data_IF_750999455706
#
_entry.id   IF_750999455706
#
_cell.length_a   1.000
_cell.length_b   1.000
_cell.length_c   1.000
_cell.angle_alpha   90.00
_cell.angle_beta   90.00
_cell.angle_gamma   90.00
#
_symmetry.space_group_name_H-M   'P 1'
#
loop_
_entity.id
_entity.type
_entity.pdbx_description
1 polymer ?
#
# COMPACT_ATOMS: atom_id res chain seq x y z
N UNK A 1 23.63 7.26 -2.96
CA UNK A 1 23.20 6.17 -2.27
C UNK A 1 23.76 4.88 -3.38
N UNK A 2 22.95 5.21 -4.40
CA UNK A 2 22.80 3.65 -5.32
C UNK A 2 23.73 4.17 -6.51
N UNK A 3 24.38 5.39 -6.81
CA UNK A 3 24.84 5.85 -7.52
C UNK A 3 26.44 4.32 -8.16
N UNK A 4 27.09 4.45 -6.98
CA UNK A 4 28.31 3.55 -7.32
C UNK A 4 27.63 1.87 -7.63
N UNK A 5 26.57 1.61 -6.84
CA UNK A 5 25.80 0.07 -7.28
C UNK A 5 25.72 0.21 -9.12
N UNK A 6 24.68 1.13 -8.85
CA UNK A 6 24.01 1.24 -10.65
C UNK A 6 25.09 1.47 -11.75
N UNK A 7 26.62 2.17 -11.34
CA UNK A 7 27.17 2.41 -12.26
C UNK A 7 28.14 1.08 -13.17
N UNK A 8 27.99 0.20 -12.02
CA UNK A 8 28.42 -1.45 -12.48
C UNK A 8 27.57 -2.34 -13.71
N UNK A 9 26.21 -1.20 -13.86
CA UNK A 9 25.46 -1.80 -14.67
C UNK A 9 25.10 -1.24 -15.85
N UNK A 10 25.49 0.25 -15.95
CA UNK A 10 24.97 0.73 -17.15
C UNK A 10 25.15 0.26 -18.11
N UNK A 11 24.69 0.55 -18.95
CA UNK A 11 25.15 0.07 -20.53
C UNK A 11 24.42 -1.44 -20.87
N UNK A 12 23.91 -2.48 -19.92
CA UNK A 12 23.76 -3.66 -19.92
C UNK A 12 22.15 -3.46 -20.87
N UNK A 13 22.11 -4.44 -21.54
CA UNK A 13 20.30 -4.66 -21.96
C UNK A 13 19.39 -4.99 -21.25
N UNK A 14 19.67 -5.43 -20.29
CA UNK A 14 18.63 -5.69 -19.02
C UNK A 14 18.64 -5.36 -17.75
N UNK A 15 19.12 -4.26 -17.23
CA UNK A 15 19.15 -4.15 -15.49
C UNK A 15 18.28 -4.30 -14.12
N UNK A 16 17.04 -5.16 -14.58
CA UNK A 16 16.22 -5.21 -13.87
C UNK A 16 16.66 -6.36 -12.56
N UNK A 17 16.19 -6.16 -11.58
CA UNK A 17 16.43 -6.97 -10.14
C UNK A 17 16.06 -8.47 -10.33
N UNK A 18 14.92 -8.78 -10.93
CA UNK A 18 14.34 -10.38 -11.62
C UNK A 18 15.59 -10.51 -12.61
N UNK A 19 16.20 -10.27 -13.31
CA UNK A 19 17.31 -10.53 -14.22
C UNK A 19 18.36 -11.14 -13.40
N UNK A 20 18.69 -10.07 -12.69
CA UNK A 20 19.74 -10.66 -11.77
C UNK A 20 19.74 -11.13 -10.83
N UNK A 21 18.51 -12.09 -10.13
CA UNK A 21 17.93 -12.90 -9.52
C UNK A 21 18.05 -14.27 -10.09
N UNK A 22 17.43 -14.45 -12.12
CA UNK A 22 17.36 -15.52 -12.19
C UNK A 22 18.57 -16.09 -12.93
N UNK A 23 19.55 -14.85 -12.26
CA UNK A 23 21.15 -15.43 -12.82
C UNK A 23 21.88 -15.85 -11.77
N UNK A 24 20.85 -16.23 -10.54
CA UNK A 24 21.47 -16.29 -8.62
C UNK A 24 22.71 -15.67 -8.48
N UNK A 25 22.35 -14.06 -9.08
CA UNK A 25 23.38 -12.95 -8.52
C UNK A 25 22.43 -12.15 -7.70
N UNK A 26 23.00 -12.15 -6.29
CA UNK A 26 22.66 -11.66 -5.56
C UNK A 26 23.04 -9.45 -5.50
N UNK A 27 22.10 -8.59 -5.70
CA UNK A 27 22.62 -7.39 -5.96
C UNK A 27 22.67 -6.66 -4.99
N UNK A 28 23.14 -5.23 -4.90
CA UNK A 28 23.40 -4.76 -3.48
C UNK A 28 21.79 -4.23 -3.03
N UNK A 29 20.73 -3.58 -3.69
CA UNK A 29 19.49 -4.04 -3.43
C UNK A 29 19.25 -4.85 -2.88
N UNK A 30 19.01 -6.75 -2.96
CA UNK A 30 18.67 -7.48 -2.95
C UNK A 30 19.81 -7.45 -0.94
N UNK A 31 20.67 -7.65 -1.03
CA UNK A 31 21.31 -7.26 0.00
C UNK A 31 20.66 -6.24 1.42
N UNK A 32 20.84 -5.19 0.40
CA UNK A 32 19.94 -4.08 1.05
C UNK A 32 18.67 -4.65 1.96
N UNK A 33 17.66 -4.99 1.16
CA UNK A 33 16.97 -5.31 1.41
C UNK A 33 16.54 -6.47 2.74
N UNK A 34 17.40 -7.52 2.37
CA UNK A 34 17.42 -8.41 3.32
C UNK A 34 17.70 -8.39 4.82
N UNK A 35 18.83 -7.32 4.78
CA UNK A 35 18.81 -6.38 5.84
C UNK A 35 17.60 -5.98 6.85
N UNK A 36 17.22 -4.57 5.72
CA UNK A 36 15.97 -3.89 6.34
C UNK A 36 14.52 -4.61 6.80
N UNK A 37 14.26 -5.99 6.49
CA UNK A 37 13.66 -7.04 6.43
C UNK A 37 13.72 -7.83 7.43
N UNK A 38 15.04 -8.10 7.56
CA UNK A 38 15.70 -9.06 8.74
C UNK A 38 15.36 -10.65 8.34
N UNK A 39 15.11 -10.73 6.58
CA UNK A 39 15.30 -11.93 6.00
C UNK A 39 16.81 -12.69 5.38
N UNK A 40 16.85 -13.96 5.06
CA UNK A 40 17.78 -14.18 4.43
C UNK A 40 18.28 -13.23 3.14
N UNK A 41 19.18 -13.31 2.45
CA UNK A 41 19.48 -12.83 1.33
C UNK A 41 19.46 -14.21 -0.30
N UNK A 42 19.12 -15.15 0.25
CA UNK A 42 18.68 -16.32 -0.93
C UNK A 42 17.37 -16.04 -0.42
N UNK A 43 16.61 -16.19 0.50
CA UNK A 43 15.16 -15.77 0.42
C UNK A 43 14.93 -14.77 -0.94
N UNK A 44 15.37 -13.65 -0.88
CA UNK A 44 15.11 -12.46 -1.19
C UNK A 44 15.51 -12.82 -2.78
N UNK A 45 16.28 -12.85 -3.00
CA UNK A 45 16.81 -13.39 -4.54
C UNK A 45 15.94 -14.64 -4.82
N UNK A 46 15.64 -15.41 -4.16
CA UNK A 46 14.78 -16.67 -4.76
C UNK A 46 13.33 -15.96 -4.76
N UNK A 47 12.70 -14.64 -4.04
CA UNK A 47 11.28 -14.47 -4.27
C UNK A 47 10.85 -13.72 -5.57
N UNK A 48 12.67 -13.05 -5.44
CA UNK A 48 12.78 -12.04 -6.47
C UNK A 48 12.09 -12.81 -8.39
N UNK A 49 13.52 -13.91 -8.16
CA UNK A 49 13.93 -14.74 -9.34
C UNK A 49 12.27 -15.12 -9.43
N UNK A 50 11.43 -15.94 -8.81
CA UNK A 50 10.53 -16.48 -8.88
C UNK A 50 9.22 -15.25 -9.28
N UNK A 51 9.36 -14.16 -9.13
CA UNK A 51 8.34 -12.88 -9.44
C UNK A 51 7.19 -12.95 -8.29
N UNK A 52 7.47 -13.30 -6.66
CA UNK A 52 6.69 -13.49 -5.58
C UNK A 52 7.23 -12.05 -5.26
N UNK A 53 7.70 -11.65 -5.04
CA UNK A 53 8.79 -10.49 -4.96
C UNK A 53 9.63 -9.12 -5.63
N UNK A 54 9.27 -8.00 -6.03
CA UNK A 54 9.80 -7.11 -6.51
C UNK A 54 10.89 -6.26 -5.14
N UNK A 55 11.72 -5.67 -6.34
CA UNK A 55 12.47 -4.46 -5.43
C UNK A 55 12.41 -3.21 -6.23
N UNK A 56 11.40 -2.11 -6.69
CA UNK A 56 10.71 -1.58 -7.59
C UNK A 56 12.09 -0.21 -7.12
N UNK A 57 13.02 -0.46 -8.01
CA UNK A 57 14.50 0.46 -8.34
C UNK A 57 15.12 1.01 -8.92
N UNK A 58 15.03 1.80 -9.85
CA UNK A 58 14.96 2.46 -11.24
C UNK A 58 16.27 3.07 -11.13
N UNK A 59 17.42 2.57 -12.28
CA UNK A 59 18.64 2.80 -12.05
C UNK A 59 18.83 4.37 -11.93
N UNK A 60 18.16 5.28 -12.44
CA UNK A 60 18.08 7.08 -12.34
C UNK A 60 17.95 7.42 -11.09
N UNK A 61 16.99 6.72 -10.14
CA UNK A 61 16.27 7.23 -8.82
C UNK A 61 17.75 6.78 -7.94
N UNK A 62 18.89 7.65 -8.02
CA UNK A 62 20.06 6.97 -7.27
C UNK A 62 20.01 7.69 -5.57
N UNK A 63 18.80 8.31 -5.18
CA UNK A 63 18.85 8.89 -3.57
C UNK A 63 17.89 7.63 -3.14
N UNK A 64 17.21 6.40 -3.80
CA UNK A 64 16.26 5.36 -3.07
C UNK A 64 17.37 4.85 -2.15
N UNK A 65 16.74 4.34 -0.95
CA UNK A 65 16.90 3.18 -0.06
C UNK A 65 16.02 2.48 -0.42
N UNK A 66 16.62 1.21 -0.75
CA UNK A 66 15.68 -0.11 -1.47
C UNK A 66 14.38 -0.47 -0.60
N UNK A 67 13.78 -1.45 -1.31
CA UNK A 67 12.52 -1.76 -0.16
C UNK A 67 11.83 -3.16 -1.18
N UNK A 68 11.38 -3.93 -0.17
CA UNK A 68 10.70 -5.36 -1.21
C UNK A 68 9.25 -4.95 -1.11
N UNK A 69 8.33 -5.35 -1.89
CA UNK A 69 6.88 -5.87 -2.16
C UNK A 69 6.96 -7.39 -2.33
N UNK A 70 6.33 -8.02 -1.47
CA UNK A 70 5.95 -9.35 -1.79
C UNK A 70 5.38 -10.08 -0.61
N UNK A 71 4.75 -11.12 -0.58
CA UNK A 71 4.26 -11.96 0.68
C UNK A 71 5.16 -12.11 1.68
N UNK A 72 6.31 -12.27 1.31
CA UNK A 72 7.21 -12.69 2.15
C UNK A 72 7.85 -11.72 3.14
N UNK A 73 7.51 -10.59 2.63
CA UNK A 73 8.01 -9.35 3.43
C UNK A 73 7.13 -8.38 3.99
N UNK A 74 7.35 -7.58 4.86
CA UNK A 74 6.10 -7.20 5.66
C UNK A 74 5.42 -6.20 4.73
N UNK A 75 4.13 -6.12 5.44
CA UNK A 75 3.10 -5.64 4.67
C UNK A 75 3.50 -3.73 4.04
N UNK A 76 3.62 -3.50 2.85
CA UNK A 76 3.87 -2.24 2.67
C UNK A 76 3.32 -1.43 2.37
N UNK A 77 2.64 0.38 2.62
CA UNK A 77 1.72 1.13 2.37
C UNK A 77 2.15 2.31 1.48
N UNK A 78 1.63 2.81 0.36
CA UNK A 78 1.72 3.56 -0.13
C UNK A 78 0.87 4.70 -0.31
N UNK A 79 1.22 5.79 -0.30
CA UNK A 79 0.85 7.64 -0.05
C UNK A 79 0.65 8.16 -1.73
N UNK A 80 -0.48 8.37 -2.15
CA UNK A 80 -0.97 8.98 -3.46
C UNK A 80 -0.79 10.80 -2.80
N UNK A 81 -0.11 11.47 -3.92
CA UNK A 81 0.23 12.61 -3.82
C UNK A 81 -0.22 12.90 -5.55
N UNK A 82 0.02 14.69 -5.30
CA UNK A 82 0.13 15.07 -6.68
C UNK A 82 -0.89 16.38 -7.20
N UNK A 83 -0.36 16.96 -7.86
CA UNK A 83 -0.86 18.57 -8.41
C UNK A 83 -2.20 18.31 -9.00
N UNK A 84 -3.08 19.29 -9.24
CA UNK A 84 -4.13 19.31 -9.49
C UNK A 84 -3.86 21.20 -10.45
N UNK A 85 -4.89 21.38 -11.51
CA UNK A 85 -5.04 22.19 -12.17
C UNK A 85 -5.78 23.35 -10.95
N UNK A 86 -6.42 23.34 -10.37
CA UNK A 86 -6.81 23.95 -9.19
C UNK A 86 -5.92 24.26 -7.80
N UNK A 87 -4.86 23.58 -7.35
CA UNK A 87 -3.86 23.39 -5.80
C UNK A 87 -2.55 22.53 -6.85
N UNK A 88 -2.07 23.13 -5.81
CA UNK A 88 -0.92 22.57 -5.38
C UNK A 88 0.54 22.80 -6.28
N UNK A 89 1.76 22.71 -6.10
CA UNK A 89 3.05 23.50 -6.74
C UNK A 89 3.93 22.22 -6.56
N UNK A 90 5.14 22.77 -7.30
CA UNK A 90 6.41 21.33 -7.03
C UNK A 90 6.66 21.27 -5.31
N UNK A 91 6.87 22.34 -4.64
CA UNK A 91 7.39 22.90 -3.09
C UNK A 91 5.98 22.22 -2.49
N UNK A 92 4.78 22.84 -2.70
CA UNK A 92 3.88 21.54 -1.84
C UNK A 92 3.58 20.26 -2.07
N UNK A 93 3.96 19.81 -3.06
CA UNK A 93 3.73 18.37 -3.79
C UNK A 93 5.66 17.66 -3.00
N UNK A 94 6.62 18.21 -2.73
CA UNK A 94 7.79 17.50 -2.18
C UNK A 94 7.50 17.93 -0.43
N UNK A 95 6.13 18.68 0.20
CA UNK A 95 6.44 19.07 1.67
C UNK A 95 5.25 17.58 1.87
N UNK A 96 4.34 17.25 0.84
CA UNK A 96 3.39 16.17 1.45
C UNK A 96 4.20 14.98 0.83
N UNK A 97 5.42 15.25 0.08
CA UNK A 97 6.70 13.47 -0.16
C UNK A 97 6.78 13.42 1.40
N UNK A 98 7.29 14.91 1.79
CA UNK A 98 8.78 14.58 2.97
C UNK A 98 7.19 14.30 4.44
N UNK A 99 6.16 14.68 4.64
CA UNK A 99 4.92 14.17 5.34
C UNK A 99 4.67 12.79 5.14
N UNK A 100 4.56 12.24 4.02
CA UNK A 100 4.13 10.63 3.95
C UNK A 100 4.85 9.86 4.05
N UNK A 101 6.48 10.03 3.88
CA UNK A 101 7.80 9.50 4.49
C UNK A 101 7.83 9.45 5.84
N UNK A 102 7.57 10.61 6.64
CA UNK A 102 7.02 10.90 8.18
C UNK A 102 6.74 10.20 8.81
N UNK A 103 5.70 9.87 7.95
CA UNK A 103 4.31 8.98 8.55
C UNK A 103 4.24 7.62 8.15
N UNK A 104 5.52 6.93 7.42
CA UNK A 104 5.88 5.64 7.50
C UNK A 104 4.78 5.02 6.18
N UNK A 105 4.64 6.14 4.94
CA UNK A 105 4.46 5.46 3.64
C UNK A 105 5.93 4.69 3.36
N UNK A 106 5.57 3.64 2.58
CA UNK A 106 6.52 2.34 1.95
C UNK A 106 7.28 3.30 0.32
N UNK A 107 6.14 3.69 0.32
CA UNK A 107 6.15 3.95 -1.28
C UNK A 107 5.20 5.58 -1.37
N UNK A 108 5.36 6.20 -2.52
CA UNK A 108 4.52 7.00 -2.83
C UNK A 108 4.57 7.25 -4.45
N UNK A 109 2.88 7.67 -4.95
CA UNK A 109 2.56 8.00 -5.93
C UNK A 109 2.86 9.49 -6.15
N UNK A 110 3.60 9.86 -7.40
CA UNK A 110 2.89 11.14 -7.49
C UNK A 110 1.69 11.16 -9.23
N UNK A 111 0.81 11.51 -8.44
CA UNK A 111 -0.49 11.49 -9.72
C UNK A 111 -0.90 12.69 -10.18
N UNK A 112 -0.01 13.37 -10.46
CA UNK A 112 -0.61 14.94 -10.84
C UNK A 112 -0.82 14.99 -12.32
N UNK A 113 -1.93 15.71 -12.29
CA UNK A 113 -3.06 15.79 -14.01
C UNK A 113 -3.17 17.24 -14.47
N UNK A 114 -1.92 18.14 -14.11
CA UNK A 114 -1.76 19.58 -14.92
C UNK A 114 -2.32 20.60 -14.01
N UNK A 115 -2.19 21.70 -13.97
CA UNK A 115 -1.64 22.98 -13.75
C UNK A 115 -0.70 23.65 -13.53
N UNK A 116 0.35 22.56 -14.07
CA UNK A 116 1.85 23.31 -13.47
C UNK A 116 2.59 22.02 -14.44
N UNK A 117 3.95 22.34 -14.66
CA UNK A 117 4.82 21.91 -15.64
C UNK A 117 4.61 20.10 -14.84
N UNK A 118 4.16 19.32 -15.18
CA UNK A 118 4.19 17.45 -14.31
C UNK A 118 5.71 17.35 -14.81
N UNK A 119 6.56 17.52 -15.58
CA UNK A 119 8.09 16.93 -15.58
C UNK A 119 8.85 18.01 -14.42
N UNK A 120 8.27 18.76 -14.21
CA UNK A 120 9.23 19.52 -13.25
C UNK A 120 8.87 19.07 -12.05
N UNK A 121 7.59 19.43 -11.47
CA UNK A 121 7.17 18.36 -10.11
C UNK A 121 7.47 17.19 -9.84
N UNK A 122 7.20 15.89 -11.07
CA UNK A 122 7.76 14.93 -10.86
C UNK A 122 9.27 15.02 -10.79
N UNK A 123 10.16 15.29 -11.44
CA UNK A 123 11.89 15.84 -11.23
C UNK A 123 12.19 16.12 -10.18
N UNK A 124 11.16 17.18 -9.09
CA UNK A 124 11.70 17.38 -7.55
C UNK A 124 11.03 16.37 -6.86
N UNK A 125 10.10 15.78 -6.89
CA UNK A 125 9.78 14.85 -6.10
C UNK A 125 10.57 13.12 -6.38
N UNK A 126 11.34 12.99 -7.03
CA UNK A 126 12.00 11.72 -7.51
C UNK A 126 13.06 12.42 -6.85
N UNK A 127 13.67 13.71 -6.90
CA UNK A 127 15.24 14.41 -6.16
C UNK A 127 14.98 14.26 -4.94
N UNK A 128 13.41 14.67 -4.65
CA UNK A 128 13.73 14.30 -2.93
C UNK A 128 13.11 13.01 -2.22
N UNK A 129 13.21 12.36 -2.93
CA UNK A 129 12.39 11.02 -2.48
C UNK A 129 13.43 9.97 -1.77
N UNK A 130 13.68 9.22 -0.65
CA UNK A 130 14.39 8.28 -0.40
C UNK A 130 13.74 6.82 -1.01
N UNK A 131 12.19 7.22 -1.25
CA UNK A 131 11.63 5.36 -1.58
C UNK A 131 10.70 5.76 -2.54
N UNK A 132 10.61 4.52 -3.01
CA UNK A 132 9.81 4.21 -4.31
C UNK A 132 9.05 5.52 -5.29
N UNK A 133 8.76 6.16 -5.96
CA UNK A 133 7.90 6.63 -6.82
C UNK A 133 7.26 6.34 -7.47
N UNK A 134 5.91 5.59 -7.60
CA UNK A 134 5.41 4.96 -8.84
C UNK A 134 4.48 6.70 -9.39
N UNK A 135 3.58 6.33 -11.05
CA UNK A 135 3.25 7.03 -11.97
C UNK A 135 2.21 6.72 -12.48
N UNK A 136 1.10 7.26 -13.17
CA UNK A 136 0.15 7.00 -13.60
C UNK A 136 0.53 7.48 -15.56
N UNK A 137 1.08 7.07 -16.03
CA UNK A 137 2.00 7.34 -17.54
C UNK A 137 0.69 7.94 -18.46
N UNK A 138 -0.68 7.58 -18.42
CA UNK A 138 -1.98 7.94 -19.29
C UNK A 138 -2.05 9.27 -18.71
N UNK A 139 -2.40 9.95 -17.41
CA UNK A 139 -2.47 10.63 -17.35
C UNK A 139 -1.73 12.16 -18.02
N UNK A 140 -0.78 11.96 -17.93
CA UNK A 140 0.15 12.84 -18.64
C UNK A 140 0.08 13.09 -20.14
N UNK A 141 0.26 11.22 -20.45
CA UNK A 141 -0.12 11.17 -22.30
C UNK A 141 -1.39 11.95 -22.76
N UNK A 142 -2.32 11.91 -21.70
CA UNK A 142 -3.33 12.45 -22.41
C UNK A 142 -3.47 13.99 -22.06
N UNK A 143 -2.36 14.63 -21.05
CA UNK A 143 -2.52 16.37 -20.87
C UNK A 143 -1.71 16.76 -22.00
N UNK A 144 -0.42 15.58 -22.83
CA UNK A 144 0.53 16.15 -23.69
C UNK A 144 -0.19 16.62 -25.54
N UNK A 145 -2.06 16.12 -25.36
CA UNK A 145 -2.60 15.84 -26.37
C UNK A 145 -3.91 17.08 -26.00
N UNK A 146 -4.01 17.94 -24.56
CA UNK A 146 -4.68 18.81 -24.15
C UNK A 146 -6.10 18.28 -23.93
N UNK A 147 -6.51 17.26 -23.49
CA UNK A 147 -7.45 16.61 -23.35
C UNK A 147 -8.09 15.70 -24.17
N UNK A 148 -7.77 15.81 -25.53
CA UNK A 148 -8.17 14.97 -26.73
C UNK A 148 -8.09 13.41 -27.12
N UNK A 149 -8.90 13.03 -26.84
CA UNK A 149 -8.79 11.13 -26.76
C UNK A 149 -8.68 11.10 -28.49
N UNK A 150 -9.56 11.48 -29.30
CA UNK A 150 -9.11 11.53 -30.70
C UNK A 150 -7.67 12.16 -31.32
N UNK A 151 -6.99 12.54 -30.29
CA UNK A 151 -5.32 13.07 -31.16
C UNK A 151 -4.31 12.05 -30.39
N UNK A 152 -4.95 11.53 -28.82
CA UNK A 152 -4.11 10.38 -28.50
C UNK A 152 -3.90 9.31 -29.44
N UNK A 153 -2.63 9.04 -29.79
CA UNK A 153 -2.46 7.81 -30.41
C UNK A 153 -1.39 6.62 -29.40
N UNK A 154 -1.13 5.62 -30.13
CA UNK A 154 0.33 4.62 -29.26
C UNK A 154 1.37 4.92 -28.83
N UNK A 155 1.83 5.59 -29.78
CA UNK A 155 3.35 6.30 -29.56
C UNK A 155 3.34 7.64 -28.72
N UNK A 156 2.46 8.17 -28.50
CA UNK A 156 2.07 9.61 -27.22
C UNK A 156 2.29 8.65 -25.79
N UNK A 157 1.85 7.38 -25.60
CA UNK A 157 1.89 6.10 -24.47
C UNK A 157 3.70 6.25 -24.25
N UNK A 158 3.84 5.49 -25.64
CA UNK A 158 4.96 4.81 -25.24
C UNK A 158 6.18 6.06 -25.06
N UNK A 159 5.68 7.16 -25.26
CA UNK A 159 6.94 8.29 -25.22
C UNK A 159 6.85 8.39 -23.83
N UNK A 160 5.52 8.63 -23.35
CA UNK A 160 5.39 9.63 -21.83
C UNK A 160 6.00 8.30 -20.77
N UNK A 161 5.37 7.09 -21.02
CA UNK A 161 6.07 5.60 -20.53
C UNK A 161 7.79 5.71 -20.20
N UNK A 162 8.93 6.08 -21.43
CA UNK A 162 9.78 6.32 -21.59
C UNK A 162 10.37 7.51 -20.85
N UNK A 163 9.98 8.44 -21.22
CA UNK A 163 10.12 9.65 -20.71
C UNK A 163 9.90 9.30 -19.14
N UNK A 164 8.97 9.01 -18.19
CA UNK A 164 9.35 8.46 -17.05
C UNK A 164 10.26 8.12 -15.88
N UNK A 165 10.46 6.84 -16.93
CA UNK A 165 11.76 6.09 -16.62
C UNK A 165 12.88 6.42 -16.59
N UNK A 166 13.28 7.73 -17.36
CA UNK A 166 14.35 8.48 -17.87
C UNK A 166 14.61 9.18 -16.73
N UNK A 167 13.14 9.89 -16.24
CA UNK A 167 13.39 10.85 -14.81
C UNK A 167 13.67 9.41 -13.70
N UNK A 168 13.53 8.53 -13.45
CA UNK A 168 13.54 7.52 -12.42
C UNK A 168 12.35 7.40 -11.50
N UNK A 169 11.64 7.46 -12.24
CA UNK A 169 9.89 6.65 -11.66
C UNK A 169 10.41 5.52 -11.49
N UNK A 170 10.21 4.28 -10.31
CA UNK A 170 10.40 2.96 -9.92
C UNK A 170 9.18 2.17 -10.50
N UNK A 171 8.32 2.47 -10.54
CA UNK A 171 6.83 1.52 -10.72
C UNK A 171 6.49 2.97 -11.30
N UNK A 172 5.25 1.75 -12.83
CA UNK A 172 4.23 2.56 -13.53
C UNK A 172 3.24 1.78 -13.00
N UNK A 173 1.75 2.83 -13.17
CA UNK A 173 0.54 1.72 -13.34
C UNK A 173 0.08 1.98 -14.81
N UNK A 174 0.51 0.93 -15.46
CA UNK A 174 0.23 0.39 -16.58
C UNK A 174 -1.56 -0.06 -17.09
N UNK A 175 -2.06 0.47 -17.22
CA UNK A 175 -4.20 0.23 -17.62
C UNK A 175 -4.05 -1.00 -18.81
N UNK A 176 -2.85 -2.16 -18.69
CA UNK A 176 -2.85 -2.71 -20.40
C UNK A 176 -4.03 -3.98 -20.27
N UNK A 177 -4.63 -4.10 -18.85
CA UNK A 177 -5.58 -5.50 -18.81
C UNK A 177 -7.06 -5.23 -19.46
N UNK A 178 -7.09 -4.29 -19.74
CA UNK A 178 -8.41 -4.33 -20.12
C UNK A 178 -8.84 -4.05 -21.58
N UNK A 179 -9.19 -5.00 -21.98
CA UNK A 179 -9.45 -5.46 -23.13
C UNK A 179 -11.03 -4.62 -23.81
N UNK A 180 -10.87 -4.37 -25.14
CA UNK A 180 -12.25 -3.62 -26.01
C UNK A 180 -13.39 -4.79 -25.36
N UNK A 181 -12.84 -6.44 -25.43
CA UNK A 181 -14.28 -7.04 -24.88
C UNK A 181 -15.01 -7.44 -23.57
N UNK A 182 -13.74 -6.51 -22.83
CA UNK A 182 -14.29 -6.32 -21.06
C UNK A 182 -15.17 -5.23 -21.38
N UNK A 183 -15.41 -4.68 -21.98
CA UNK A 183 -16.50 -2.78 -22.06
C UNK A 183 -18.19 -3.35 -22.02
N UNK A 184 -18.56 -4.28 -22.54
CA UNK A 184 -19.39 -4.81 -22.66
C UNK A 184 -19.85 -4.94 -21.11
N UNK A 185 -19.33 -5.85 -20.05
CA UNK A 185 -19.31 -6.25 -19.13
C UNK A 185 -19.65 -5.98 -17.98
N UNK A 186 -19.31 -4.17 -18.22
CA UNK A 186 -19.79 -2.97 -16.97
C UNK A 186 -21.38 -2.95 -17.73
N UNK A 187 -21.94 -3.34 -18.48
CA UNK A 187 -23.51 -3.17 -18.29
C UNK A 187 -24.12 -3.19 -17.27
N UNK A 188 -24.54 -2.65 -16.26
CA UNK A 188 -25.26 -2.50 -15.46
C UNK A 188 -24.62 -2.44 -14.06
N UNK A 189 -23.56 -1.96 -14.32
CA UNK A 189 -22.66 -1.45 -12.89
C UNK A 189 -23.43 -0.41 -12.24
N UNK A 190 -23.64 -0.33 -11.24
CA UNK A 190 -23.72 0.93 -10.54
C UNK A 190 -23.22 2.49 -10.84
N UNK A 191 -21.96 2.10 -10.75
CA UNK A 191 -20.54 3.26 -10.75
C UNK A 191 -19.98 2.48 -12.01
N UNK A 192 -19.91 2.33 -12.59
CA UNK A 192 -19.70 1.85 -14.33
C UNK A 192 -18.03 1.67 -14.11
N UNK A 193 -17.38 2.35 -14.61
CA UNK A 193 -15.93 2.00 -14.75
C UNK A 193 -14.85 3.77 -13.60
N UNK A 194 -14.56 3.57 -13.02
CA UNK A 194 -14.00 4.49 -11.44
C UNK A 194 -12.61 4.53 -11.52
N UNK A 195 -11.76 4.07 -12.72
CA UNK A 195 -10.53 4.54 -12.82
C UNK A 195 -10.56 5.17 -14.00
N UNK A 196 -9.78 6.48 -13.23
CA UNK A 196 -9.24 7.07 -14.03
C UNK A 196 -8.72 6.85 -15.42
N UNK A 197 -7.18 6.33 -15.40
CA UNK A 197 -6.59 5.14 -16.16
C UNK A 197 -7.60 4.82 -17.29
N UNK A 198 -8.07 3.49 -16.44
CA UNK A 198 -9.23 2.57 -17.43
C UNK A 198 -10.36 3.41 -18.27
N UNK A 199 -11.05 4.49 -17.61
CA UNK A 199 -12.04 5.51 -18.28
C UNK A 199 -11.27 6.20 -19.17
N UNK A 200 -10.24 6.70 -19.45
CA UNK A 200 -9.43 7.09 -20.68
C UNK A 200 -9.17 5.99 -22.03
N UNK A 201 -8.87 5.04 -21.38
CA UNK A 201 -8.56 3.95 -22.00
C UNK A 201 -9.90 3.22 -22.75
N UNK A 202 -10.87 2.93 -22.09
CA UNK A 202 -12.11 2.94 -22.61
C UNK A 202 -12.85 3.88 -23.89
N UNK A 203 -12.63 5.33 -22.84
CA UNK A 203 -12.69 6.02 -24.17
C UNK A 203 -12.15 6.06 -25.49
N UNK A 204 -10.57 6.00 -25.35
CA UNK A 204 -10.04 5.56 -26.69
C UNK A 204 -9.95 4.33 -27.02
N UNK A 205 -10.53 3.20 -26.89
CA UNK A 205 -11.06 2.03 -27.28
C UNK A 205 -12.20 2.34 -28.08
N UNK A 206 -13.07 3.38 -27.29
CA UNK A 206 -14.78 3.76 -27.62
C UNK A 206 -14.86 4.15 -29.13
N UNK A 207 -13.53 5.46 -29.25
CA UNK A 207 -13.49 5.92 -30.09
C UNK A 207 -12.84 5.74 -31.68
N UNK A 208 -11.47 4.92 -31.14
CA UNK A 208 -10.84 4.77 -32.48
C UNK A 208 -11.18 3.26 -32.86
N UNK A 209 -12.35 2.23 -32.01
CA UNK A 209 -12.80 1.20 -32.49
C UNK A 209 -11.28 0.00 -32.09
N UNK A 210 -10.29 0.44 -32.06
CA UNK A 210 -9.07 -0.64 -31.48
C UNK A 210 -8.31 -0.96 -30.21
N UNK A 211 -7.89 -2.14 -30.09
CA UNK A 211 -7.90 -2.94 -28.80
C UNK A 211 -7.07 -1.93 -28.31
N UNK A 212 -7.05 -1.82 -26.36
CA UNK A 212 -6.02 -1.19 -25.97
C UNK A 212 -4.69 -0.97 -26.11
N UNK A 213 -3.98 0.38 -26.58
CA UNK A 213 -2.74 0.59 -27.19
C UNK A 213 -1.98 0.28 -26.03
N UNK A 214 -1.73 0.00 -24.52
CA UNK A 214 -1.18 -0.69 -23.68
C UNK A 214 -0.71 -2.00 -24.13
N UNK A 215 -2.04 -2.98 -24.40
CA UNK A 215 -2.44 -4.64 -24.77
C UNK A 215 -1.67 -4.70 -26.01
N UNK A 216 -2.08 -4.00 -26.77
CA UNK A 216 -1.31 -4.21 -27.94
C UNK A 216 0.71 -3.82 -28.38
N UNK A 217 0.79 -3.16 -27.48
CA UNK A 217 2.21 -2.60 -27.19
C UNK A 217 2.91 -3.20 -26.42
N UNK A 218 2.63 -3.98 -25.74
CA UNK A 218 3.27 -4.60 -24.69
C UNK A 218 4.74 -4.81 -24.38
N UNK A 219 4.84 -5.48 -25.13
CA UNK A 219 5.96 -6.20 -25.28
C UNK A 219 7.30 -4.97 -25.99
N UNK A 220 7.08 -3.31 -26.34
CA UNK A 220 7.48 -2.41 -26.71
C UNK A 220 7.95 -1.52 -25.11
N UNK A 221 6.92 -1.48 -24.28
CA UNK A 221 6.92 -1.60 -22.90
C UNK A 221 7.68 -2.33 -22.42
N UNK A 222 7.93 -3.50 -22.38
CA UNK A 222 8.71 -4.38 -21.46
C UNK A 222 10.35 -4.28 -21.84
N UNK A 223 10.11 -3.76 -23.43
CA UNK A 223 11.79 -3.54 -23.88
C UNK A 223 12.27 -2.08 -23.04
N UNK A 224 11.35 -0.94 -23.23
CA UNK A 224 11.46 -0.04 -22.35
C UNK A 224 11.59 -0.02 -20.91
N UNK A 225 11.31 -1.14 -19.92
CA UNK A 225 11.04 -1.45 -18.83
C UNK A 225 12.79 -2.38 -18.25
N UNK A 226 12.59 -2.26 -19.34
CA UNK A 226 14.55 -3.81 -18.70
C UNK A 226 15.43 -2.57 -19.11
N UNK A 227 15.33 -1.61 -19.78
CA UNK A 227 16.91 -0.76 -20.17
C UNK A 227 16.99 0.26 -18.39
N UNK A 228 15.71 0.27 -17.52
CA UNK A 228 16.13 1.25 -16.85
C UNK A 228 15.40 0.74 -15.00
N UNK A 229 14.77 -0.66 -15.23
CA UNK A 229 14.81 -1.35 -13.72
C UNK A 229 13.21 -0.61 -13.34
N UNK A 230 12.19 -0.40 -14.58
CA UNK A 230 11.03 0.09 -14.02
C UNK A 230 10.14 -1.20 -13.57
N UNK A 231 9.51 -0.87 -12.78
CA UNK A 231 8.22 -2.45 -12.38
C UNK A 231 7.20 -1.51 -12.67
N UNK A 232 6.62 -3.35 -13.27
CA UNK A 232 5.03 -2.70 -14.04
C UNK A 232 4.31 -2.89 -12.52
N UNK A 233 3.41 -1.89 -12.34
CA UNK A 233 2.08 -1.88 -11.88
C UNK A 233 0.83 -2.38 -12.50
N UNK A 234 0.45 -3.41 -12.27
CA UNK A 234 -0.69 -3.91 -13.69
C UNK A 234 -1.85 -3.53 -13.23
N UNK A 235 -2.59 -1.97 -13.73
CA UNK A 235 -3.47 -1.19 -13.37
C UNK A 235 -4.81 -1.78 -13.13
N UNK A 236 -5.78 -1.73 -12.72
CA UNK A 236 -7.41 -2.64 -12.59
C UNK A 236 -8.30 -1.94 -12.87
N UNK A 237 -8.09 -1.07 -14.54
CA UNK A 237 -9.15 -0.70 -14.77
C UNK A 237 -10.10 -0.80 -14.66
N UNK A 238 -10.94 -1.45 -14.39
CA UNK A 238 -12.22 -2.60 -13.98
C UNK A 238 -12.51 -2.76 -12.68
N UNK A 239 -11.57 -2.15 -11.58
CA UNK A 239 -11.94 -2.30 -10.24
C UNK A 239 -13.13 -1.49 -10.13
N UNK A 240 -14.07 -2.59 -8.51
CA UNK A 240 -15.59 -1.98 -8.29
C UNK A 240 -15.19 -0.78 -7.72
N UNK A 241 -16.56 0.43 -7.47
CA UNK A 241 -16.68 1.62 -7.42
C UNK A 241 -17.90 1.77 -6.48
N UNK A 242 -18.07 0.37 -6.01
CA UNK A 242 -19.65 0.40 -4.49
C UNK A 242 -19.45 -1.19 -4.64
N UNK A 243 -19.92 -1.55 -3.52
CA UNK A 243 -19.96 -2.71 -3.65
C UNK A 243 -21.11 -3.69 -4.35
N UNK A 244 -21.98 -3.34 -4.79
CA UNK A 244 -22.81 -3.85 -5.35
C UNK A 244 -21.99 -4.40 -7.09
N UNK A 245 -20.92 -3.81 -7.13
CA UNK A 245 -20.47 -3.81 -8.67
C UNK A 245 -18.61 -5.11 -8.22
N UNK A 246 -18.75 -5.01 -6.87
CA UNK A 246 -17.75 -6.07 -6.53
C UNK A 246 -17.52 -7.58 -7.00
N UNK A 247 -16.76 -7.83 -7.31
CA UNK A 247 -15.83 -8.98 -7.83
C UNK A 247 -16.38 -10.23 -9.13
N UNK A 248 -17.42 -8.90 -9.61
CA UNK A 248 -18.39 -8.98 -11.06
C UNK A 248 -17.47 -8.92 -12.38
N UNK A 249 -17.89 -9.79 -13.55
CA UNK A 249 -17.96 -10.88 -14.51
C UNK A 249 -16.73 -9.47 -15.44
N UNK A 250 -16.59 -8.07 -14.81
CA UNK A 250 -15.85 -6.92 -15.73
C UNK A 250 -14.57 -7.28 -14.66
N UNK A 251 -14.50 -7.37 -13.29
CA UNK A 251 -13.36 -6.95 -12.28
C UNK A 251 -12.46 -8.23 -12.58
N UNK A 252 -13.34 -9.71 -13.18
CA UNK A 252 -12.33 -11.13 -12.90
C UNK A 252 -11.83 -10.70 -14.08
N UNK A 253 -12.48 -10.22 -15.25
CA UNK A 253 -11.85 -10.45 -17.07
C UNK A 253 -10.67 -9.67 -16.92
N UNK A 254 -10.48 -8.67 -16.73
CA UNK A 254 -9.47 -8.20 -16.41
C UNK A 254 -8.54 -8.84 -15.19
N UNK A 255 -8.55 -8.83 -14.52
CA UNK A 255 -7.55 -9.99 -13.42
C UNK A 255 -7.05 -10.98 -13.77
N UNK A 256 -7.98 -11.60 -14.37
CA UNK A 256 -7.25 -12.79 -15.82
C UNK A 256 -6.33 -12.52 -16.92
N UNK A 257 -6.70 -11.41 -17.46
CA UNK A 257 -5.76 -10.99 -18.48
C UNK A 257 -4.20 -10.29 -18.01
N UNK A 258 -4.32 -9.43 -16.94
CA UNK A 258 -3.71 -8.84 -15.84
C UNK A 258 -2.22 -10.52 -15.54
N UNK A 259 -3.10 -11.65 -15.21
CA UNK A 259 -1.63 -12.73 -15.03
C UNK A 259 -1.52 -12.87 -16.23
N UNK A 260 -2.20 -13.22 -17.46
CA UNK A 260 -1.67 -13.51 -18.83
C UNK A 260 -0.25 -12.55 -19.23
N UNK A 261 -0.64 -10.99 -18.89
CA UNK A 261 0.71 -9.96 -18.75
C UNK A 261 1.78 -10.13 -17.83
N UNK A 262 1.62 -10.29 -16.62
CA UNK A 262 2.37 -10.83 -15.15
C UNK A 262 3.10 -11.88 -16.13
N UNK A 263 3.07 -12.90 -16.81
CA UNK A 263 3.77 -13.83 -17.62
C UNK A 263 4.63 -13.47 -18.83
N UNK A 264 3.63 -12.37 -19.47
CA UNK A 264 4.42 -11.78 -20.84
C UNK A 264 5.31 -11.51 -19.99
N UNK A 265 5.37 -10.05 -19.18
CA UNK A 265 6.31 -9.25 -18.60
C UNK A 265 7.54 -10.48 -17.57
N UNK A 266 7.04 -11.17 -18.02
CA UNK A 266 8.45 -12.04 -16.65
C UNK A 266 8.64 -12.87 -17.53
N UNK A 267 8.57 -13.29 -19.19
CA UNK A 267 9.59 -13.68 -20.08
C UNK A 267 10.77 -12.67 -20.75
N UNK A 268 10.38 -11.42 -20.30
CA UNK A 268 11.10 -10.50 -20.26
C UNK A 268 12.24 -10.02 -19.37
N UNK A 269 12.16 -10.86 -17.99
CA UNK A 269 12.73 -10.70 -16.61
C UNK A 269 12.33 -9.50 -16.31
N UNK A 270 11.19 -8.46 -16.87
CA UNK A 270 10.32 -7.67 -16.06
C UNK A 270 9.93 -7.76 -14.74
N UNK A 271 10.25 -6.71 -14.23
CA UNK A 271 9.54 -6.97 -12.37
C UNK A 271 7.85 -6.25 -12.86
N UNK A 272 6.82 -6.90 -11.93
CA UNK A 272 5.91 -6.97 -11.88
C UNK A 272 5.16 -6.97 -10.55
N UNK A 273 4.18 -6.24 -10.16
CA UNK A 273 2.70 -6.51 -9.47
C UNK A 273 1.70 -6.07 -9.82
N UNK A 274 0.51 -6.44 -8.87
CA UNK A 274 -0.76 -6.19 -10.27
C UNK A 274 -1.79 -5.61 -8.69
N UNK A 275 -2.02 -4.52 -9.41
CA UNK A 275 -2.89 -4.44 -8.85
C UNK A 275 -4.52 -4.81 -8.59
N UNK A 276 -5.81 -4.00 -7.67
CA UNK A 276 -6.41 -5.21 -7.11
C UNK A 276 -7.83 -3.95 -6.26
N UNK A 277 -8.94 -3.97 -6.28
CA UNK A 277 -9.63 -3.92 -6.04
C UNK A 277 -10.20 -2.50 -5.52
N UNK A 278 -11.10 -1.62 -5.02
CA UNK A 278 -11.61 -0.32 -4.21
C UNK A 278 -12.43 -1.04 -3.46
N UNK A 279 -13.70 -1.38 -3.91
CA UNK A 279 -15.12 -1.48 -2.87
C UNK A 279 -15.84 -2.90 -2.98
N UNK A 280 -15.02 -3.49 -1.64
CA UNK A 280 -15.37 -4.91 -1.97
C UNK A 280 -16.21 -5.49 -0.34
N UNK A 281 -17.31 -5.86 -0.15
CA UNK A 281 -17.52 -6.36 1.23
C UNK A 281 -16.57 -7.45 1.55
N UNK A 282 -16.89 -7.03 3.27
CA UNK A 282 -15.93 -8.16 3.92
C UNK A 282 -15.90 -9.65 3.76
N UNK A 283 -16.80 -10.28 3.52
CA UNK A 283 -16.76 -11.46 3.10
C UNK A 283 -16.22 -11.49 1.91
N UNK A 284 -15.99 -10.41 0.79
CA UNK A 284 -15.25 -11.36 -0.41
C UNK A 284 -13.94 -11.06 -0.61
N UNK A 285 -12.91 -10.76 0.42
CA UNK A 285 -11.78 -10.28 0.44
C UNK A 285 -10.85 -10.92 0.31
N UNK A 286 -11.38 -12.07 0.94
CA UNK A 286 -10.37 -13.40 1.01
C UNK A 286 -10.35 -13.88 -0.48
N UNK A 287 -11.68 -14.13 -1.13
CA UNK A 287 -11.96 -14.58 -2.43
C UNK A 287 -11.08 -13.47 -3.66
N UNK A 288 -10.78 -12.87 -3.43
CA UNK A 288 -9.92 -11.68 -4.38
C UNK A 288 -8.73 -11.85 -4.31
N UNK A 289 -8.18 -11.94 -3.15
CA UNK A 289 -6.70 -12.51 -3.22
C UNK A 289 -6.29 -13.79 -3.25
N UNK A 290 -7.15 -14.81 -2.71
CA UNK A 290 -6.84 -16.10 -3.44
C UNK A 290 -7.03 -15.94 -4.77
N UNK A 291 -8.43 -15.64 -5.54
CA UNK A 291 -8.59 -15.40 -7.12
C UNK A 291 -7.18 -15.06 -7.51
N UNK A 292 -6.38 -13.62 -7.07
CA UNK A 292 -5.31 -12.86 -7.57
C UNK A 292 -4.18 -13.54 -7.71
N UNK A 293 -3.69 -14.81 -6.82
CA UNK A 293 -2.51 -15.52 -6.72
C UNK A 293 -2.76 -16.65 -7.78
N UNK A 294 -3.77 -17.25 -7.94
CA UNK A 294 -4.08 -18.00 -8.90
C UNK A 294 -3.79 -17.79 -9.89
N UNK A 295 -4.48 -16.75 -10.77
CA UNK A 295 -4.54 -15.92 -12.03
C UNK A 295 -3.08 -15.45 -12.36
N UNK A 296 -2.77 -14.81 -11.08
CA UNK A 296 -0.97 -14.10 -11.39
C UNK A 296 -0.04 -14.54 -10.81
N UNK A 297 -0.21 -15.66 -10.62
CA UNK A 297 0.85 -16.70 -10.23
C UNK A 297 1.52 -16.11 -9.15
N UNK A 298 0.97 -15.55 -8.14
CA UNK A 298 1.10 -14.98 -6.81
C UNK A 298 2.34 -14.22 -7.00
N UNK A 299 2.10 -13.21 -7.77
CA UNK A 299 2.63 -12.03 -8.53
C UNK A 299 2.54 -10.70 -6.96
N UNK A 300 3.19 -10.10 -6.57
CA UNK A 300 2.91 -8.72 -5.61
C UNK A 300 1.57 -8.17 -6.06
N UNK A 301 0.72 -8.53 -4.35
CA UNK A 301 -1.00 -7.80 -5.29
C UNK A 301 -1.11 -6.29 -4.26
N UNK A 302 -1.51 -5.74 -4.78
CA UNK A 302 -1.45 -4.13 -4.45
C UNK A 302 -2.74 -3.46 -4.36
N UNK A 303 -3.24 -3.35 -3.18
CA UNK A 303 -4.98 -2.87 -3.35
C UNK A 303 -5.17 -1.73 -2.77
N UNK A 304 -6.71 -1.19 -3.45
CA UNK A 304 -7.09 0.54 -2.70
C UNK A 304 -7.61 0.26 -2.16
N UNK A 305 -7.47 0.00 -0.60
CA UNK A 305 -8.29 -0.58 0.33
C UNK A 305 -8.81 -2.04 0.61
N UNK A 306 -9.08 -2.04 0.34
CA UNK A 306 -10.79 -2.30 -0.17
C UNK A 306 -11.41 -1.70 1.07
N UNK A 307 -12.45 -0.93 0.48
CA UNK A 307 -13.59 0.22 1.07
C UNK A 307 -14.78 -0.85 1.35
N UNK A 308 -15.02 -1.50 2.45
CA UNK A 308 -15.87 -3.15 3.02
C UNK A 308 -17.50 -2.48 3.04
N UNK A 309 -17.62 -0.72 2.79
CA UNK A 309 -18.84 -0.31 3.30
C UNK A 309 -19.17 1.43 1.98
N UNK A 310 -20.19 1.70 1.43
CA UNK A 310 -20.04 2.38 0.36
C UNK A 310 -20.80 3.83 1.69
N UNK A 311 -21.35 3.81 2.54
CA UNK A 311 -22.58 4.98 3.28
C UNK A 311 -21.27 5.65 4.48
N UNK A 312 -19.69 5.93 4.09
CA UNK A 312 -19.27 7.10 5.15
C UNK A 312 -18.73 7.87 4.18
N UNK A 313 -19.02 8.37 3.62
CA UNK A 313 -18.17 9.34 2.87
C UNK A 313 -17.53 10.54 3.63
N UNK A 314 -15.97 10.52 4.38
CA UNK A 314 -15.86 11.55 5.41
C UNK A 314 -14.87 10.72 6.30
N UNK A 315 -15.19 9.09 6.28
CA UNK A 315 -14.52 8.19 7.15
C UNK A 315 -13.55 6.81 5.99
N UNK A 316 -13.54 6.94 4.69
CA UNK A 316 -13.13 6.37 4.09
C UNK A 316 -11.38 5.42 4.40
N UNK A 317 -11.34 6.18 5.05
CA UNK A 317 -9.61 5.79 5.39
C UNK A 317 -10.04 4.85 6.60
N UNK A 318 -11.11 4.89 6.98
CA UNK A 318 -11.80 3.40 8.44
C UNK A 318 -12.03 2.54 7.80
N UNK A 319 -13.06 2.66 6.68
CA UNK A 319 -13.66 1.57 6.15
C UNK A 319 -12.75 0.70 5.42
N UNK A 320 -11.88 1.17 4.55
CA UNK A 320 -10.93 0.77 3.93
C UNK A 320 -9.79 0.29 4.51
N UNK A 321 -9.39 0.67 5.94
CA UNK A 321 -8.48 -0.39 6.82
C UNK A 321 -8.66 -1.29 6.71
N UNK A 322 -10.37 -1.37 7.75
CA UNK A 322 -10.89 -2.85 7.85
C UNK A 322 -10.47 -3.81 6.48
N UNK A 323 -10.75 -3.76 5.10
CA UNK A 323 -10.96 -4.26 4.35
C UNK A 323 -8.87 -4.27 3.99
N UNK A 324 -8.69 -3.62 4.29
CA UNK A 324 -6.93 -3.35 4.18
C UNK A 324 -5.97 -4.20 4.79
N UNK A 325 -6.76 -4.11 5.92
CA UNK A 325 -6.24 -5.26 7.32
C UNK A 325 -6.17 -6.54 6.73
N UNK A 326 -7.60 -7.07 6.33
CA UNK A 326 -7.62 -8.10 6.30
C UNK A 326 -7.80 -8.88 4.72
N UNK A 327 -7.12 -7.92 3.41
CA UNK A 327 -6.77 -8.35 2.31
C UNK A 327 -5.13 -8.47 2.86
N UNK A 328 -4.30 -7.50 3.55
CA UNK A 328 -3.06 -7.52 4.06
C UNK A 328 -3.28 -9.17 4.43
N UNK A 329 -3.47 -9.82 5.75
CA UNK A 329 -3.61 -10.59 6.28
C UNK A 329 -3.53 -12.38 5.66
N UNK A 330 -4.81 -11.75 4.39
CA UNK A 330 -4.77 -12.94 3.77
C UNK A 330 -3.74 -13.01 2.66
N UNK A 331 -2.91 -11.54 2.02
CA UNK A 331 -1.71 -12.10 1.00
C UNK A 331 -1.21 -10.97 0.60
N UNK A 332 -1.91 -9.75 0.20
CA UNK A 332 -1.97 -8.62 -0.10
C UNK A 332 -0.55 -8.15 0.56
N UNK A 333 0.70 -7.63 -0.82
CA UNK A 333 1.90 -7.14 -0.30
C UNK A 333 1.96 -5.77 0.03
N UNK A 334 1.60 -4.90 -0.70
CA UNK A 334 0.98 -3.34 -0.80
C UNK A 334 -0.21 -3.24 -0.59
N UNK A 335 -0.47 -2.39 0.28
CA UNK A 335 -1.94 -1.00 0.30
C UNK A 335 -1.71 0.04 0.48
N UNK A 336 -2.61 0.88 -0.46
CA UNK A 336 -2.67 1.72 -1.24
C UNK A 336 -3.90 2.73 -0.19
N UNK A 337 -2.93 3.74 0.19
CA UNK A 337 -3.93 4.21 1.65
C UNK A 337 -5.10 4.72 0.56
N UNK A 338 -6.19 5.23 1.40
CA UNK A 338 -7.40 6.15 1.60
C UNK A 338 -7.38 6.76 2.96
N UNK A 339 -7.78 8.46 1.82
CA UNK A 339 -7.55 9.51 2.65
C UNK A 339 -9.09 9.70 3.31
N UNK A 340 -9.12 10.77 4.74
CA UNK A 340 -11.23 11.07 4.80
C UNK A 340 -11.63 11.60 3.74
N UNK A 341 -10.42 12.11 2.75
CA UNK A 341 -10.97 13.03 1.46
C UNK A 341 -11.60 12.42 0.56
N UNK A 342 -11.36 11.04 0.11
CA UNK A 342 -11.98 10.20 -0.64
C UNK A 342 -13.07 10.02 -0.89
N UNK A 343 -13.70 10.24 -2.50
CA UNK A 343 -14.89 10.36 -2.66
C UNK A 343 -15.63 11.85 -2.37
N UNK A 344 -14.51 13.49 -1.75
CA UNK A 344 -15.08 14.53 -1.49
C UNK A 344 -13.90 15.61 -1.80
N UNK A 345 -13.02 14.87 -2.54
CA UNK A 345 -11.69 16.13 -3.00
C UNK A 345 -10.50 15.88 -2.46
N UNK A 346 -9.64 16.82 -2.69
CA UNK A 346 -8.11 16.64 -2.51
C UNK A 346 -7.95 16.44 -1.35
N UNK A 347 -6.67 15.39 -0.32
CA UNK A 347 -6.05 15.61 0.76
C UNK A 347 -5.40 16.63 0.95
N UNK A 348 -5.67 16.96 1.99
CA UNK A 348 -4.67 18.20 2.63
C UNK A 348 -3.23 17.18 3.65
N UNK A 349 -2.55 18.10 4.17
CA UNK A 349 -1.29 17.16 5.14
C UNK A 349 -1.78 16.57 6.24
N UNK A 350 -3.33 16.97 6.74
CA UNK A 350 -3.92 16.11 7.94
C UNK A 350 -4.45 15.04 7.45
N UNK A 351 -5.50 15.05 6.33
CA UNK A 351 -5.88 14.10 5.29
C UNK A 351 -4.74 13.36 5.34
N UNK A 352 -3.87 13.08 4.40
CA UNK A 352 -2.34 12.41 4.43
C UNK A 352 -1.85 11.46 5.90
N UNK A 353 -1.90 12.73 6.66
CA UNK A 353 -1.30 11.72 8.16
C UNK A 353 -2.54 10.86 8.94
N UNK A 354 -3.71 11.32 8.84
CA UNK A 354 -5.01 10.10 9.26
C UNK A 354 -5.44 9.33 8.33
N UNK A 355 -4.82 9.17 6.81
CA UNK A 355 -4.72 7.98 5.99
C UNK A 355 -3.63 6.85 5.77
N UNK A 356 -2.17 7.55 6.41
CA UNK A 356 -1.00 6.90 6.37
C UNK A 356 -1.16 5.95 7.69
N UNK A 357 -1.56 6.68 8.79
CA UNK A 357 -1.25 6.08 10.35
C UNK A 357 -2.77 5.05 10.70
N UNK A 358 -3.53 5.17 9.04
CA UNK A 358 -4.48 4.07 9.27
C UNK A 358 -4.13 3.02 8.74
N UNK A 359 -3.16 3.16 7.46
CA UNK A 359 -3.00 2.09 6.63
C UNK A 359 -1.80 1.31 7.18
N UNK A 360 -0.91 2.30 8.36
CA UNK A 360 0.25 1.36 8.74
C UNK A 360 -0.25 0.55 10.55
N UNK A 361 -1.33 0.69 10.59
CA UNK A 361 -2.12 0.47 11.76
C UNK A 361 -2.73 -1.19 10.88
N UNK A 362 -2.83 -1.18 10.09
CA UNK A 362 -3.79 -2.16 8.98
C UNK A 362 -2.52 -3.43 8.25
N UNK A 363 -1.49 -2.70 7.74
CA UNK A 363 -0.07 -3.13 7.92
C UNK A 363 0.20 -3.92 8.74
N UNK A 364 0.17 -3.46 10.00
CA UNK A 364 1.12 -3.93 10.95
C UNK A 364 0.09 -4.76 11.68
N UNK A 365 -1.13 -4.77 11.95
CA UNK A 365 -2.31 -6.14 12.03
C UNK A 365 -1.56 -7.45 11.14
N UNK A 366 -1.71 -6.73 9.49
CA UNK A 366 -1.27 -7.81 9.12
C UNK A 366 -0.60 -8.57 9.10
N UNK A 367 0.63 -7.80 9.36
CA UNK A 367 2.05 -8.45 10.10
C UNK A 367 1.89 -9.80 10.86
N UNK A 368 1.10 -8.86 12.32
CA UNK A 368 0.64 -10.04 13.40
C UNK A 368 -0.16 -10.97 12.79
N UNK A 369 -1.13 -10.91 12.27
CA UNK A 369 -1.66 -12.08 11.96
C UNK A 369 -1.32 -13.09 11.35
N UNK A 370 -0.33 -12.66 9.96
CA UNK A 370 0.85 -13.91 9.10
C UNK A 370 1.88 -14.12 10.12
N UNK A 371 1.74 -13.55 11.75
CA UNK A 371 2.72 -14.08 12.69
C UNK A 371 4.32 -14.07 12.50
N UNK A 372 4.43 -12.71 11.78
CA UNK A 372 6.05 -12.25 11.01
C UNK A 372 6.92 -12.33 12.20
N UNK A 373 7.90 -12.79 12.36
CA UNK A 373 8.79 -12.74 13.01
C UNK A 373 9.53 -11.35 14.04
N UNK A 374 9.21 -11.13 15.13
CA UNK A 374 9.15 -9.50 15.90
C UNK A 374 8.03 -8.48 15.61
N UNK A 375 7.02 -9.37 14.74
CA UNK A 375 5.87 -8.11 14.51
C UNK A 375 4.96 -7.40 15.66
N UNK A 376 5.13 -8.54 16.93
CA UNK A 376 4.91 -8.33 18.32
C UNK A 376 5.81 -7.62 19.45
N UNK A 377 6.92 -7.50 19.17
CA UNK A 377 8.18 -6.78 19.79
C UNK A 377 7.71 -5.37 20.28
N UNK A 378 7.19 -4.45 19.43
CA UNK A 378 6.77 -3.20 19.44
C UNK A 378 5.59 -3.11 20.07
N UNK A 379 4.91 -4.08 20.03
CA UNK A 379 3.23 -4.01 20.97
C UNK A 379 2.83 -4.04 22.32
N UNK A 380 4.24 -5.38 22.37
CA UNK A 380 4.57 -6.22 23.42
C UNK A 380 5.08 -5.11 24.70
N UNK A 381 6.29 -4.40 23.66
CA UNK A 381 7.08 -3.18 24.74
C UNK A 381 6.45 -2.15 24.69
N UNK A 382 5.31 -1.35 23.94
CA UNK A 382 4.21 -0.86 24.36
C UNK A 382 3.57 -0.59 25.51
N UNK A 383 2.93 -1.56 26.14
CA UNK A 383 1.77 -2.34 26.62
C UNK A 383 2.90 -2.69 27.69
N UNK A 384 3.66 -2.97 28.01
CA UNK A 384 4.92 -3.10 28.82
C UNK A 384 4.83 -1.37 29.35
N UNK A 385 5.61 -0.23 28.55
CA UNK A 385 5.70 0.97 28.85
C UNK A 385 3.68 1.49 29.43
N UNK A 386 3.18 0.75 28.92
CA UNK A 386 1.73 1.41 29.58
C UNK A 386 1.36 0.48 30.99
N UNK A 387 1.70 -0.07 31.00
CA UNK A 387 1.40 -1.20 32.36
C UNK A 387 2.20 -0.57 33.39
N UNK A 388 3.35 -0.25 33.25
CA UNK A 388 4.31 0.52 33.74
C UNK A 388 3.97 2.28 33.97
N UNK A 389 3.09 2.84 33.30
CA UNK A 389 2.91 4.49 33.21
C UNK A 389 4.01 5.40 32.66
N UNK A 390 5.15 4.44 32.14
CA UNK A 390 5.89 5.26 31.07
C UNK A 390 5.29 5.77 30.39
N UNK A 391 4.36 7.24 30.19
CA UNK A 391 3.55 7.73 29.30
C UNK A 391 5.05 8.22 28.15
N UNK A 392 5.86 8.58 28.48
CA UNK A 392 6.83 8.97 27.44
C UNK A 392 7.42 8.32 26.34
N UNK A 393 7.42 6.80 27.02
CA UNK A 393 8.00 5.85 26.52
C UNK A 393 6.92 4.92 25.33
N UNK A 394 5.20 5.25 26.03
CA UNK A 394 4.26 4.59 25.35
C UNK A 394 4.29 5.58 24.40
N UNK A 395 4.24 6.36 24.28
CA UNK A 395 4.07 7.66 23.34
C UNK A 395 5.09 7.74 22.20
N UNK A 396 6.74 7.47 22.54
CA UNK A 396 7.51 7.33 21.73
C UNK A 396 7.89 5.78 20.51
N UNK A 397 6.96 4.83 21.52
CA UNK A 397 6.70 3.70 20.88
C UNK A 397 5.38 3.30 19.88
N UNK A 398 4.45 4.79 19.70
CA UNK A 398 3.18 4.58 19.23
C UNK A 398 3.38 4.93 17.51
N UNK A 399 2.91 4.80 16.75
CA UNK A 399 2.75 5.32 15.18
C UNK A 399 2.90 6.37 14.69
N UNK A 400 2.59 7.53 16.17
CA UNK A 400 1.96 8.71 16.00
C UNK A 400 2.38 9.44 17.36
N UNK A 401 4.15 9.42 17.85
CA UNK A 401 3.71 9.94 18.70
C UNK A 401 3.54 11.13 19.60
N UNK A 402 3.51 12.22 18.75
CA UNK A 402 2.83 13.62 18.83
C UNK A 402 1.53 13.70 18.93
N UNK A 403 0.58 12.96 18.28
CA UNK A 403 -0.74 12.51 18.50
C UNK A 403 -1.19 11.98 19.90
N UNK A 404 -0.08 10.71 19.98
CA UNK A 404 -0.55 10.16 20.99
C UNK A 404 -0.31 11.26 22.60
N UNK A 405 0.55 12.06 22.61
CA UNK A 405 1.28 13.04 23.85
C UNK A 405 0.29 14.13 23.87
N UNK A 406 -0.34 14.32 21.98
CA UNK A 406 -1.07 15.52 22.30
C UNK A 406 -2.44 15.38 23.16
N UNK A 407 -3.10 14.02 22.71
CA UNK A 407 -3.94 13.88 23.47
C UNK A 407 -4.38 13.77 24.90
N UNK A 408 -3.59 12.84 25.29
CA UNK A 408 -3.04 12.39 26.68
C UNK A 408 -3.28 14.12 27.29
N UNK A 409 -2.26 15.29 26.83
CA UNK A 409 -1.92 16.44 27.31
C UNK A 409 -3.46 17.75 27.14
N UNK A 410 -4.34 17.27 26.72
CA UNK A 410 -5.66 18.05 26.62
C UNK A 410 -6.61 17.89 27.89
N UNK A 411 -5.99 16.94 28.71
CA UNK A 411 -6.88 16.59 30.06
C UNK A 411 -5.62 16.54 31.51
N UNK A 412 -4.65 16.62 30.95
CA UNK A 412 -3.16 16.57 31.66
C UNK A 412 -2.03 17.08 31.46
N UNK A 413 -2.27 18.23 31.13
CA UNK A 413 -0.89 18.78 30.15
C UNK A 413 0.40 19.19 31.16
N UNK A 414 0.65 18.78 32.35
CA UNK A 414 1.55 18.79 33.07
C UNK A 414 2.52 18.07 33.11
N UNK A 415 3.93 18.20 32.98
CA UNK A 415 4.71 17.19 33.00
C UNK A 415 4.55 16.53 34.02
N UNK A 416 4.08 16.60 35.81
CA UNK A 416 4.23 15.53 36.25
C UNK A 416 2.68 14.57 36.24
N UNK A 417 2.27 14.66 35.26
CA UNK A 417 1.24 13.59 34.73
C UNK A 417 2.08 12.50 33.92
N UNK A 418 3.19 12.74 33.12
CA UNK A 418 3.70 11.76 32.57
C UNK A 418 4.48 10.93 33.31
N UNK A 419 4.62 11.07 34.63
CA UNK A 419 4.78 10.13 35.59
C UNK A 419 3.67 9.92 36.54
N UNK A 420 2.28 10.18 36.44
CA UNK A 420 1.17 9.82 37.03
C UNK A 420 1.06 8.50 36.69
N UNK A 421 0.56 7.40 37.80
CA UNK A 421 -0.23 5.97 37.71
C UNK A 421 -1.37 5.67 37.71
N UNK A 422 -1.86 7.09 36.38
CA UNK A 422 -3.60 7.27 35.98
C UNK A 422 -3.53 7.98 34.89
N UNK A 423 -4.37 8.02 34.23
CA UNK A 423 -5.05 9.57 32.52
C UNK A 423 -6.26 9.44 33.58
N UNK A 424 -6.91 10.48 32.74
CA UNK A 424 -8.02 11.62 33.16
C UNK A 424 -9.29 10.53 32.79
N UNK A 425 -9.29 9.30 32.03
CA UNK A 425 -10.31 8.20 32.31
C UNK A 425 -11.00 7.82 33.20
N UNK A 426 -9.64 7.24 33.97
CA UNK A 426 -10.64 6.28 35.08
C UNK A 426 -9.87 7.23 36.66
N UNK A 427 -8.96 8.28 35.92
CA UNK A 427 -8.60 9.30 37.32
C UNK A 427 -7.85 8.21 38.26
N UNK A 428 -7.13 8.74 39.50
CA UNK A 428 -6.23 8.23 40.49
C UNK A 428 -6.45 6.92 41.22
N UNK A 429 -8.15 6.81 41.34
CA UNK A 429 -8.53 5.66 42.58
C UNK A 429 -8.74 4.41 41.97
N UNK A 430 -9.26 4.57 40.45
CA UNK A 430 -10.01 3.47 39.87
C UNK A 430 -9.42 3.10 38.24
N UNK A 431 -7.87 3.44 38.11
CA UNK A 431 -6.78 2.82 37.51
C UNK A 431 -6.95 1.43 37.38
N UNK A 432 -7.50 0.33 36.70
CA UNK A 432 -6.74 -0.94 36.61
C UNK A 432 -5.71 -1.67 36.96
N UNK A 433 -4.96 -0.78 36.17
CA UNK A 433 -3.62 -0.89 36.32
C UNK A 433 -3.09 -0.77 37.56
N UNK A 434 -3.36 0.47 38.88
CA UNK A 434 -2.57 0.67 39.56
C UNK A 434 -2.92 -0.60 40.53
N UNK A 435 -4.27 -1.40 40.45
CA UNK A 435 -4.16 -2.69 41.26
C UNK A 435 -3.46 -3.90 41.38
N UNK A 436 -2.78 -3.65 40.08
CA UNK A 436 -1.50 -4.53 40.00
C UNK A 436 -1.53 -6.15 40.55
N UNK A 437 -2.49 -6.94 40.68
CA UNK A 437 -2.76 -8.05 40.83
C UNK A 437 -1.82 -8.77 40.38
N UNK A 438 -1.42 -9.67 41.50
CA UNK A 438 -0.24 -9.95 41.22
C UNK A 438 -0.57 -11.75 41.13
N UNK A 439 0.59 -12.37 40.57
CA UNK A 439 0.40 -13.83 40.34
C UNK A 439 0.35 -14.55 42.10
N UNK A 440 1.37 -14.00 42.55
CA UNK A 440 0.31 -14.38 44.48
C UNK A 440 -0.47 -14.29 44.87
N UNK A 441 -1.42 -13.46 44.38
CA UNK A 441 -2.58 -12.81 44.85
C UNK A 441 -3.63 -13.67 43.71
N UNK A 442 -3.57 -14.60 42.63
CA UNK A 442 -4.24 -15.37 41.99
C UNK A 442 -3.65 -16.82 42.54
N UNK A 443 -2.41 -17.05 43.26
CA UNK A 443 -2.69 -18.48 43.90
C UNK A 443 -3.34 -18.73 44.89
N UNK A 444 -3.50 -17.32 45.76
CA UNK A 444 -3.99 -17.48 47.05
C UNK A 444 -5.41 -18.00 46.69
N UNK A 445 -5.58 -17.40 45.37
CA UNK A 445 -7.41 -17.37 45.18
C UNK A 445 -7.41 -18.59 44.21
N UNK A 446 -6.49 -19.66 44.11
CA UNK A 446 -6.91 -20.83 42.94
C UNK A 446 -6.57 -21.82 44.61
N UNK A 447 -5.60 -21.68 45.50
CA UNK A 447 -5.86 -22.73 46.68
C UNK A 447 -7.42 -22.60 47.71
N UNK A 448 -7.90 -21.15 47.40
CA UNK A 448 -9.09 -21.10 47.55
C UNK A 448 -10.42 -21.70 46.97
N UNK A 449 -10.05 -21.76 45.85
CA UNK A 449 -11.01 -22.02 44.81
C UNK A 449 -10.92 -24.27 44.86
N UNK A 450 -10.03 -24.34 44.52
CA UNK A 450 -9.91 -25.91 44.75
C UNK A 450 -10.54 -26.22 46.26
N UNK A 451 -10.15 -25.08 47.25
CA UNK A 451 -11.09 -26.18 48.64
C UNK A 451 -12.28 -25.73 48.48
N UNK A 452 -12.61 -25.02 48.42
CA UNK A 452 -14.60 -24.59 48.32
C UNK A 452 -15.16 -25.21 47.45
N UNK A 453 -14.69 -25.08 46.13
CA UNK A 453 -14.67 -25.20 44.71
C UNK A 453 -15.64 -23.56 44.28
N UNK A 454 -15.61 -23.11 43.09
CA UNK A 454 -16.25 -21.47 42.61
C UNK A 454 -17.42 -21.26 43.19
N UNK A 455 -18.20 -22.11 43.50
CA UNK A 455 -19.71 -22.57 43.56
C UNK A 455 -19.88 -22.22 44.84
N UNK A 456 -19.28 -22.53 45.81
CA UNK A 456 -19.49 -22.25 47.41
C UNK A 456 -18.90 -20.68 47.73
N UNK A 457 -18.29 -20.14 46.52
CA UNK A 457 -17.60 -18.90 46.94
C UNK A 457 -18.93 -17.76 46.31
N UNK A 458 -19.44 -18.23 45.51
CA UNK A 458 -20.50 -17.38 44.60
C UNK A 458 -22.11 -17.07 45.47
N UNK A 459 -21.95 -16.01 46.50
CA UNK A 459 -23.21 -15.66 47.14
C UNK A 459 -24.79 -15.69 46.30
N UNK A 460 -24.59 -15.63 44.44
CA UNK A 460 -25.45 -15.94 43.70
C UNK A 460 -25.52 -17.24 43.36
N UNK A 461 -26.53 -18.16 43.55
CA UNK A 461 -26.67 -19.32 42.76
C UNK A 461 -27.64 -18.62 41.25
N UNK A 462 -26.10 -18.84 40.54
CA UNK A 462 -26.53 -18.84 38.96
C UNK A 462 -27.81 -19.98 38.89
N UNK A 463 -29.21 -19.62 38.67
CA UNK A 463 -30.05 -20.14 38.48
C UNK A 463 -29.39 -21.01 37.24
N UNK A 464 -28.96 -22.78 36.82
CA UNK A 464 -28.76 -23.27 35.24
C UNK A 464 -30.26 -22.89 35.10
N UNK A 465 -29.92 -21.85 33.89
CA UNK A 465 -31.04 -22.35 32.88
C UNK A 465 -31.25 -23.64 32.34
N UNK A 466 -32.39 -24.32 32.54
CA UNK A 466 -32.66 -25.56 31.60
C UNK A 466 -32.73 -25.54 30.29
#
# INVERSE_FOLDING_TARGET
MRTQWVSARKGQANVSQMHYARKGVVTEEMAYVAKRENLPESLIMEEVARGRMIIPANINHTNLEPMAIGIASSCKVNANIGASPNASDAAEEVNKLKLAVKYGADTVMDLSTGGVNLDEVRTAIIGASPVPIGTVPVYQALESVHGSIEKLDEDDFLHIIEKHCQQGVDYQTIHAGLLIEHLPKVKGRITGIVSRGGGILAQWMLYHHRQNPLFTRFDDICEIFKRYDCTFSLGDSLRPGCQHDASDAAQLAELKTLGELTRRAWKHDVQVMVEGPGHVPLDQIEFNVKKQMEECNEAPFYVLGPLVTDIAPGYDHITSAIGAAMAGWHGTAMLCYVTPKEHLGLPNAEDVREGLIAYKIAAHAADIARHRPGARDRDDELSRARYAFDWNKQFELSLDPERAKEYHDETLPADIYKQAEFCSMCGPKHCPMQTKITDEDLEGLQKVLESQGAAELASVKLDKAE
#
